data_IF_377099469638
#
_entry.id   IF_377099469638
#
_cell.length_a   1.000
_cell.length_b   1.000
_cell.length_c   1.000
_cell.angle_alpha   90.00
_cell.angle_beta   90.00
_cell.angle_gamma   90.00
#
_symmetry.space_group_name_H-M   'P 1'
#
loop_
_entity.id
_entity.type
_entity.pdbx_description
1 polymer ?
#
# COMPACT_ATOMS: atom_id res chain seq x y z
N UNK A 1 11.50 4.11 -11.06
CA UNK A 1 12.02 5.25 -10.90
C UNK A 1 12.87 5.38 -9.71
N UNK A 2 12.63 4.50 -8.83
CA UNK A 2 13.50 4.06 -7.29
C UNK A 2 14.82 3.58 -7.61
N UNK A 3 14.38 2.37 -8.55
CA UNK A 3 15.69 1.57 -8.62
C UNK A 3 16.63 2.98 -9.72
N UNK A 4 16.24 3.52 -10.35
CA UNK A 4 16.83 4.32 -10.94
C UNK A 4 17.74 5.45 -10.36
N UNK A 5 16.73 6.28 -9.18
CA UNK A 5 17.01 7.10 -8.04
C UNK A 5 18.18 5.82 -7.46
N UNK A 6 18.08 4.93 -7.05
CA UNK A 6 19.17 4.41 -6.07
C UNK A 6 20.64 3.88 -6.81
N UNK A 7 20.46 3.84 -8.45
CA UNK A 7 21.72 3.16 -9.24
C UNK A 7 22.66 4.89 -9.46
N UNK A 8 21.60 5.65 -9.29
CA UNK A 8 22.09 6.93 -9.95
C UNK A 8 22.72 7.70 -8.67
N UNK A 9 22.43 7.42 -7.43
CA UNK A 9 23.13 7.91 -6.23
C UNK A 9 24.60 7.29 -6.07
N UNK A 10 24.30 5.50 -6.15
CA UNK A 10 25.34 5.09 -5.84
C UNK A 10 26.71 5.78 -6.92
N UNK A 11 26.62 6.27 -7.92
CA UNK A 11 28.10 7.17 -9.02
C UNK A 11 28.10 8.01 -8.47
N UNK A 12 27.40 8.80 -7.49
CA UNK A 12 28.14 9.89 -6.77
C UNK A 12 29.16 9.44 -5.74
N UNK A 13 30.48 10.06 -5.77
CA UNK A 13 31.61 9.84 -5.31
C UNK A 13 31.62 9.65 -3.61
N UNK A 14 30.53 11.21 -3.10
CA UNK A 14 30.44 10.87 -1.57
C UNK A 14 29.55 9.93 -0.66
N UNK A 15 28.61 9.43 -1.93
CA UNK A 15 27.66 8.38 -1.01
C UNK A 15 28.28 7.11 -0.90
N UNK A 16 28.23 6.87 0.42
CA UNK A 16 28.45 5.43 0.63
C UNK A 16 27.58 4.16 0.15
N UNK A 17 26.77 4.95 0.81
CA UNK A 17 25.04 3.36 0.54
C UNK A 17 23.91 4.19 0.45
N UNK A 18 23.23 2.93 0.04
CA UNK A 18 21.52 3.46 -0.75
C UNK A 18 21.10 2.58 -0.10
N UNK A 19 20.29 3.01 1.19
CA UNK A 19 18.81 2.27 1.65
C UNK A 19 17.75 2.09 1.00
N UNK A 20 17.25 1.14 1.04
CA UNK A 20 15.86 1.21 -0.34
C UNK A 20 14.65 0.36 1.09
N UNK A 21 13.83 1.55 2.13
CA UNK A 21 13.23 0.86 3.00
C UNK A 21 11.71 1.10 2.79
N UNK A 22 11.56 -0.06 2.33
CA UNK A 22 9.92 -1.02 2.75
C UNK A 22 9.43 -0.88 4.00
N UNK A 23 7.73 -0.75 3.82
CA UNK A 23 7.05 -1.00 5.07
C UNK A 23 6.73 -2.46 5.42
N UNK A 24 6.60 -3.40 4.16
CA UNK A 24 6.27 -4.74 4.86
C UNK A 24 7.28 -5.59 4.21
N UNK A 25 7.33 -7.29 4.78
CA UNK A 25 7.84 -8.12 4.49
C UNK A 25 7.90 -8.35 3.10
N UNK A 26 7.09 -8.60 2.87
CA UNK A 26 6.70 -9.41 1.72
C UNK A 26 7.09 -8.11 0.69
N UNK A 27 6.78 -7.08 0.64
CA UNK A 27 7.61 -5.90 -0.56
C UNK A 27 8.56 -5.74 -0.38
N UNK A 28 10.09 -6.48 0.49
CA UNK A 28 11.16 -6.82 0.55
C UNK A 28 11.37 -7.50 -0.56
N UNK A 29 11.14 -8.69 -1.09
CA UNK A 29 11.16 -9.96 -1.64
C UNK A 29 10.52 -9.81 -2.88
N UNK A 30 9.39 -8.34 -3.15
CA UNK A 30 9.37 -8.56 -4.24
C UNK A 30 9.77 -6.94 -5.23
N UNK A 31 10.26 -6.30 -4.07
CA UNK A 31 11.37 -5.17 -4.45
C UNK A 31 12.92 -5.36 -4.84
N UNK A 32 13.44 -6.44 -4.05
CA UNK A 32 14.49 -7.60 -4.85
C UNK A 32 14.57 -7.91 -6.07
N UNK A 33 13.39 -8.92 -6.10
CA UNK A 33 13.04 -9.49 -7.54
C UNK A 33 12.78 -8.39 -9.06
N UNK A 34 11.79 -7.60 -8.89
CA UNK A 34 12.36 -6.16 -9.56
C UNK A 34 13.07 -5.68 -9.82
N UNK A 35 14.44 -5.24 -8.50
CA UNK A 35 15.61 -4.34 -9.02
C UNK A 35 16.61 -5.37 -9.76
N UNK A 36 16.21 -6.99 -9.46
CA UNK A 36 17.67 -7.53 -10.37
C UNK A 36 16.87 -7.66 -11.73
N UNK A 37 15.70 -7.38 -11.76
CA UNK A 37 15.31 -7.24 -13.68
C UNK A 37 15.85 -6.38 -14.21
N UNK A 38 16.13 -5.32 -13.16
CA UNK A 38 16.96 -3.96 -13.77
C UNK A 38 18.96 -4.88 -14.15
N UNK A 39 18.76 -4.67 -13.19
CA UNK A 39 20.69 -5.20 -13.21
C UNK A 39 20.72 -6.22 -11.42
N UNK A 40 20.74 -7.31 -11.94
CA UNK A 40 21.35 -8.51 -11.96
C UNK A 40 22.06 -8.31 -10.48
N UNK A 41 21.78 -9.05 -9.40
CA UNK A 41 22.78 -8.57 -8.09
C UNK A 41 23.08 -7.13 -7.55
N UNK A 42 22.70 -6.03 -8.44
CA UNK A 42 23.00 -4.58 -7.72
C UNK A 42 22.30 -4.46 -6.63
N UNK A 43 21.25 -4.88 -6.20
CA UNK A 43 21.11 -4.98 -4.89
C UNK A 43 20.75 -5.87 -3.78
N UNK A 44 21.00 -5.56 -2.73
CA UNK A 44 21.26 -6.93 -1.72
C UNK A 44 20.21 -6.57 -0.51
N UNK A 45 18.63 -7.30 -0.23
CA UNK A 45 18.34 -7.96 0.58
C UNK A 45 18.83 -8.79 1.85
N UNK A 46 18.29 -8.21 3.17
CA UNK A 46 17.79 -9.05 4.45
C UNK A 46 16.91 -9.92 5.30
N UNK A 47 17.40 -10.87 5.35
CA UNK A 47 16.65 -11.47 6.12
C UNK A 47 16.45 -11.73 7.90
N UNK A 48 17.70 -10.97 8.45
CA UNK A 48 17.60 -10.75 9.23
C UNK A 48 18.62 -9.23 10.04
N UNK A 49 18.28 -8.64 11.01
CA UNK A 49 19.02 -7.30 11.53
C UNK A 49 20.51 -7.66 11.63
N UNK A 50 21.10 -9.11 11.92
CA UNK A 50 22.45 -9.14 12.32
C UNK A 50 22.86 -9.04 10.53
N UNK A 51 22.44 -9.73 9.40
CA UNK A 51 22.70 -10.07 7.98
C UNK A 51 22.53 -7.90 7.51
N UNK A 52 21.63 -7.51 7.84
CA UNK A 52 21.93 -5.77 7.66
C UNK A 52 22.81 -5.27 8.33
N UNK A 53 23.01 -5.38 9.43
CA UNK A 53 24.46 -5.07 10.23
C UNK A 53 25.59 -5.51 9.32
N UNK A 54 25.75 -6.65 9.01
CA UNK A 54 26.72 -6.64 8.13
C UNK A 54 26.96 -6.22 6.85
N UNK A 55 26.06 -5.32 6.08
CA UNK A 55 25.35 -5.37 4.88
C UNK A 55 26.04 -3.81 5.27
N UNK A 56 25.93 -3.04 6.02
CA UNK A 56 26.28 -1.87 6.31
C UNK A 56 27.54 -1.87 6.59
N UNK A 57 28.20 -2.43 7.21
CA UNK A 57 29.75 -2.53 7.55
C UNK A 57 30.35 -2.72 6.23
N UNK A 58 30.15 -3.49 4.95
CA UNK A 58 30.67 -4.21 4.15
C UNK A 58 30.68 -3.06 2.78
N UNK A 59 32.06 -2.35 2.57
CA UNK A 59 32.20 -1.59 1.78
C UNK A 59 31.24 -1.78 0.05
N UNK A 60 31.70 -2.84 -0.16
CA UNK A 60 31.63 -3.64 -1.20
C UNK A 60 29.68 -3.45 -1.60
N UNK A 61 29.03 -3.71 -0.84
CA UNK A 61 27.70 -3.92 -0.73
C UNK A 61 27.50 -2.08 -0.65
N UNK A 62 26.50 -1.68 -1.83
CA UNK A 62 26.35 0.02 -2.33
C UNK A 62 24.40 -0.12 -2.14
N UNK A 63 23.93 -0.90 -2.27
CA UNK A 63 22.40 -0.59 -2.32
C UNK A 63 22.06 -1.86 -1.12
N UNK A 64 21.24 -1.92 -0.44
CA UNK A 64 20.46 -2.17 0.48
C UNK A 64 19.28 -2.45 0.80
N UNK A 65 18.58 -3.39 0.37
CA UNK A 65 16.76 -3.52 0.37
C UNK A 65 16.47 -3.79 2.14
N UNK A 66 15.58 -3.33 2.72
CA UNK A 66 15.55 -3.44 4.07
C UNK A 66 14.17 -3.34 4.15
N UNK A 67 13.37 -3.67 5.68
CA UNK A 67 12.25 -3.30 6.02
C UNK A 67 12.74 -2.04 7.22
N UNK A 68 11.64 -1.45 7.45
CA UNK A 68 11.85 0.24 8.64
C UNK A 68 11.94 -0.96 9.89
N UNK A 69 11.45 -1.97 10.12
CA UNK A 69 11.28 -2.45 11.36
C UNK A 69 12.79 -3.17 11.45
N UNK A 70 13.43 -3.68 10.20
CA UNK A 70 14.83 -4.36 10.75
C UNK A 70 15.74 -2.92 10.36
N UNK A 71 15.75 -2.00 9.85
CA UNK A 71 16.51 -0.57 10.22
C UNK A 71 15.89 -0.05 11.90
N UNK A 72 15.15 0.02 12.77
CA UNK A 72 14.81 0.84 12.97
C UNK A 72 14.98 -0.49 14.35
N UNK A 73 15.22 -1.54 14.34
CA UNK A 73 15.87 -2.17 15.11
C UNK A 73 17.12 -2.28 15.60
N UNK A 74 18.13 -2.15 14.08
CA UNK A 74 19.18 -2.14 14.11
C UNK A 74 20.15 -0.83 15.05
N UNK A 75 19.44 0.12 14.86
CA UNK A 75 19.59 1.61 15.43
C UNK A 75 19.45 1.49 16.40
N UNK A 76 18.13 0.95 17.71
CA UNK A 76 18.15 0.43 18.98
C UNK A 76 18.86 -0.22 19.64
N UNK A 77 19.46 -1.23 18.72
CA UNK A 77 20.82 -2.22 19.29
C UNK A 77 22.23 -1.57 19.16
N UNK A 78 22.00 -0.94 18.62
CA UNK A 78 23.66 -0.09 17.88
C UNK A 78 23.80 1.28 18.12
N UNK A 79 23.12 2.06 19.08
CA UNK A 79 23.68 3.67 19.26
C UNK A 79 24.66 4.14 19.02
N UNK A 80 25.74 3.98 18.52
CA UNK A 80 26.91 4.51 18.37
C UNK A 80 28.19 3.44 17.33
N UNK A 81 27.05 2.94 16.56
CA UNK A 81 27.60 2.58 15.13
C UNK A 81 28.17 2.94 14.03
N UNK A 82 29.75 2.40 13.22
CA UNK A 82 30.13 3.40 12.85
C UNK A 82 29.45 3.45 11.46
N UNK A 83 28.16 3.23 11.02
CA UNK A 83 27.25 3.24 9.98
C UNK A 83 26.13 4.62 9.93
N UNK A 84 26.12 4.98 11.36
CA UNK A 84 25.38 6.32 11.35
C UNK A 84 26.24 7.28 11.37
N UNK A 85 27.37 7.62 10.74
CA UNK A 85 28.01 8.45 9.98
C UNK A 85 28.65 8.28 8.57
N UNK A 86 28.55 7.07 7.84
CA UNK A 86 28.12 7.28 6.00
C UNK A 86 27.61 8.02 5.94
N UNK A 87 27.60 8.52 4.81
CA UNK A 87 26.70 9.60 3.90
C UNK A 87 26.02 8.39 2.77
N UNK A 88 24.25 8.56 3.49
CA UNK A 88 23.38 7.53 3.06
C UNK A 88 22.52 8.60 2.39
N UNK A 89 22.35 7.50 1.18
CA UNK A 89 20.61 8.02 0.47
C UNK A 89 19.30 6.91 0.89
N UNK A 90 18.73 7.35 1.85
CA UNK A 90 17.79 6.81 2.36
C UNK A 90 16.48 6.82 1.88
N UNK A 91 15.69 5.88 0.74
CA UNK A 91 14.76 5.70 0.15
C UNK A 91 13.47 4.90 0.64
N UNK A 92 12.35 5.93 0.90
CA UNK A 92 11.42 5.38 1.68
C UNK A 92 9.81 5.01 0.61
N UNK A 93 9.66 3.49 0.28
CA UNK A 93 8.14 3.38 -0.34
C UNK A 93 7.34 3.48 -0.02
N UNK A 94 6.35 3.37 0.10
CA UNK A 94 4.91 3.56 0.38
C UNK A 94 4.81 4.48 2.09
N UNK A 95 5.58 5.79 1.36
CA UNK A 95 6.14 6.63 2.74
C UNK A 95 5.47 7.15 3.47
N UNK A 96 4.21 7.43 3.28
CA UNK A 96 2.93 7.86 3.72
C UNK A 96 2.42 6.67 4.97
N UNK A 97 2.84 5.78 4.90
CA UNK A 97 2.68 4.74 5.98
C UNK A 97 3.65 4.95 6.97
N UNK A 98 4.93 5.56 6.57
CA UNK A 98 6.19 5.37 7.80
C UNK A 98 6.81 6.74 8.31
N UNK A 99 6.19 7.71 7.91
CA UNK A 99 6.51 9.15 8.09
C UNK A 99 6.13 9.75 9.18
N UNK A 100 5.42 8.96 9.85
CA UNK A 100 4.40 9.47 11.00
C UNK A 100 4.80 8.48 12.20
N UNK A 101 5.40 7.57 12.20
CA UNK A 101 6.20 6.57 12.79
C UNK A 101 7.25 7.19 13.89
N UNK A 102 7.14 6.57 15.33
CA UNK A 102 8.46 6.39 16.15
C UNK A 102 9.65 5.83 15.11
N UNK A 103 9.44 4.69 14.57
CA UNK A 103 10.50 4.32 13.68
C UNK A 103 11.39 5.10 12.61
N UNK A 104 10.26 5.61 11.79
CA UNK A 104 10.87 6.72 10.80
C UNK A 104 11.74 8.17 11.61
N UNK A 105 11.28 8.33 12.69
CA UNK A 105 12.25 9.58 13.28
C UNK A 105 13.12 8.94 14.32
N UNK A 106 13.33 7.20 14.67
CA UNK A 106 14.11 7.44 15.07
C UNK A 106 15.42 7.00 14.19
N UNK A 107 15.50 6.33 12.60
CA UNK A 107 15.70 6.30 11.64
C UNK A 107 16.70 7.86 11.36
N UNK A 108 16.03 8.82 11.13
CA UNK A 108 16.40 9.91 10.95
C UNK A 108 17.33 11.07 11.89
N UNK A 109 16.27 10.53 13.28
CA UNK A 109 17.83 10.79 14.21
C UNK A 109 18.62 10.67 14.55
N UNK A 110 19.69 9.52 14.04
CA UNK A 110 20.56 8.61 14.41
C UNK A 110 21.57 8.83 13.30
N UNK A 111 20.82 8.61 11.83
CA UNK A 111 21.99 9.04 10.83
C UNK A 111 22.25 10.18 10.87
N UNK A 112 23.35 10.83 10.66
CA UNK A 112 23.85 12.12 10.83
C UNK A 112 24.47 12.55 9.02
N UNK A 113 24.19 11.62 8.08
CA UNK A 113 25.08 12.54 6.77
C UNK A 113 23.61 11.67 5.57
N UNK A 114 22.79 12.32 5.32
CA UNK A 114 21.59 11.78 4.68
C UNK A 114 21.30 12.35 3.57
N UNK A 115 20.92 11.91 2.59
CA UNK A 115 19.45 12.18 1.43
C UNK A 115 18.40 11.52 1.68
N UNK A 116 17.06 11.83 1.72
CA UNK A 116 15.93 11.25 2.03
C UNK A 116 14.70 11.80 0.89
N UNK A 117 14.44 10.29 0.33
CA UNK A 117 14.03 10.28 -0.91
C UNK A 117 12.33 9.40 -0.40
N UNK A 118 10.96 9.65 -0.43
CA UNK A 118 9.36 9.50 -0.15
C UNK A 118 9.16 9.13 -1.75
N UNK A 119 8.51 7.71 -1.90
CA UNK A 119 7.84 7.33 -3.03
C UNK A 119 6.33 6.77 -2.63
N UNK A 120 5.46 7.59 -2.82
CA UNK A 120 4.08 6.85 -2.76
C UNK A 120 2.88 7.55 -3.57
N UNK A 121 1.85 6.73 -3.65
CA UNK A 121 0.68 6.81 -4.64
C UNK A 121 -0.12 7.46 -3.79
N UNK A 122 -0.07 7.62 -2.52
CA UNK A 122 -1.19 8.49 -1.87
C UNK A 122 -0.37 9.41 -0.23
N UNK A 123 0.10 10.71 -1.20
CA UNK A 123 0.74 11.23 -0.56
C UNK A 123 -0.16 12.34 0.59
N UNK A 124 0.07 12.49 1.71
CA UNK A 124 -0.17 13.10 2.56
C UNK A 124 -0.57 14.60 2.62
N UNK A 125 -1.62 15.66 2.22
CA UNK A 125 -1.04 17.33 2.21
C UNK A 125 -2.42 17.24 3.45
N UNK A 126 -1.86 18.96 3.80
CA UNK A 126 -2.54 19.39 4.66
C UNK A 126 -3.80 19.35 5.54
N UNK A 127 -5.21 19.48 3.81
CA UNK A 127 -6.16 19.40 4.26
C UNK A 127 -7.07 17.77 4.35
N UNK A 128 -6.07 16.96 4.38
CA UNK A 128 -6.29 15.18 4.68
C UNK A 128 -5.24 14.72 5.76
N UNK A 129 -4.29 16.02 6.51
CA UNK A 129 -4.13 15.43 7.46
C UNK A 129 -4.53 14.96 8.47
N UNK A 130 -4.42 14.30 9.52
CA UNK A 130 -4.80 13.65 11.02
C UNK A 130 -4.57 14.08 11.90
N UNK A 131 -5.11 15.02 12.97
CA UNK A 131 -4.67 16.07 14.04
C UNK A 131 -4.35 14.98 15.10
N UNK A 132 -4.51 13.68 15.01
CA UNK A 132 -3.70 12.82 15.87
C UNK A 132 -1.90 12.18 15.75
N UNK A 133 -1.48 12.90 14.85
CA UNK A 133 -0.11 12.47 14.14
C UNK A 133 0.87 13.65 15.10
N UNK A 134 1.85 13.36 15.37
CA UNK A 134 3.19 14.06 15.72
C UNK A 134 3.32 15.79 14.92
N UNK A 135 2.72 16.43 15.47
CA UNK A 135 2.65 17.86 14.76
C UNK A 135 3.63 18.63 13.81
N UNK A 136 5.29 17.72 14.05
CA UNK A 136 6.06 18.17 13.46
C UNK A 136 6.04 17.44 11.74
N UNK A 137 5.45 16.43 12.07
CA UNK A 137 5.26 15.72 10.75
C UNK A 137 3.90 15.31 10.30
N UNK A 138 2.96 15.95 9.74
CA UNK A 138 1.88 15.82 9.47
C UNK A 138 1.42 15.68 8.03
N UNK A 139 2.04 16.06 7.18
CA UNK A 139 2.48 15.97 6.19
C UNK A 139 3.48 15.16 5.37
N UNK A 140 3.07 15.04 4.05
CA UNK A 140 4.14 13.97 3.55
C UNK A 140 5.51 15.17 2.91
N UNK A 141 5.35 16.06 2.53
CA UNK A 141 6.68 17.41 2.41
C UNK A 141 6.74 17.49 3.84
N UNK A 142 6.23 17.58 4.96
CA UNK A 142 6.70 17.89 5.95
C UNK A 142 8.21 16.94 6.63
N UNK A 143 7.65 15.37 6.11
CA UNK A 143 8.21 14.55 6.61
C UNK A 143 9.59 14.14 5.68
N UNK A 144 9.71 14.32 4.27
CA UNK A 144 10.31 14.22 3.18
C UNK A 144 10.55 15.75 2.31
N UNK A 145 10.27 16.64 2.25
CA UNK A 145 10.65 18.12 1.51
C UNK A 145 9.92 17.87 0.71
N UNK A 146 10.11 18.78 -0.18
CA UNK A 146 9.41 19.32 -1.97
C UNK A 146 9.22 18.06 -2.71
N UNK A 147 8.16 18.32 -3.06
CA UNK A 147 7.78 17.62 -3.95
C UNK A 147 8.23 17.39 -5.56
N UNK A 148 9.41 16.83 -5.85
CA UNK A 148 10.20 16.18 -6.66
C UNK A 148 9.41 16.32 -8.22
N UNK A 149 8.32 15.04 -8.28
CA UNK A 149 7.97 14.63 -9.68
C UNK A 149 6.54 14.24 -8.96
N UNK A 150 5.49 14.13 -10.09
CA UNK A 150 4.04 13.55 -9.58
C UNK A 150 4.07 12.93 -11.32
N UNK A 151 3.51 11.59 -10.81
CA UNK A 151 2.75 10.74 -11.99
C UNK A 151 1.33 10.37 -11.57
N UNK A 152 0.15 10.81 -12.08
CA UNK A 152 -1.44 10.36 -11.89
C UNK A 152 -1.93 9.22 -12.56
N UNK A 153 -2.64 9.01 -11.87
CA UNK A 153 -3.37 7.38 -12.44
C UNK A 153 -4.01 8.73 -13.86
N UNK A 154 -4.14 9.81 -13.97
CA UNK A 154 -4.47 10.13 -15.21
C UNK A 154 -3.48 10.44 -16.69
N UNK A 155 -2.55 11.04 -15.86
CA UNK A 155 -1.31 10.41 -16.39
C UNK A 155 -0.94 8.83 -17.41
N UNK A 156 -1.04 8.23 -16.95
CA UNK A 156 -1.38 6.79 -17.05
C UNK A 156 -1.64 6.71 -17.84
N UNK A 157 -2.89 6.91 -17.71
CA UNK A 157 -4.18 6.37 -18.92
C UNK A 157 -3.72 7.11 -20.08
N UNK A 158 -3.21 8.77 -20.33
CA UNK A 158 -3.05 8.79 -21.78
C UNK A 158 -2.16 8.37 -21.86
N UNK A 159 -1.20 7.93 -21.34
CA UNK A 159 0.10 7.16 -21.71
C UNK A 159 -0.30 5.46 -22.07
N UNK A 160 -1.25 5.37 -22.01
CA UNK A 160 -2.11 3.83 -21.94
C UNK A 160 -1.45 2.99 -21.23
N UNK A 161 -0.65 3.19 -20.20
CA UNK A 161 0.02 2.13 -19.02
C UNK A 161 -1.12 1.86 -17.81
N UNK A 162 -2.46 2.34 -17.65
CA UNK A 162 -3.72 2.22 -17.68
C UNK A 162 -4.96 2.05 -17.82
N UNK A 163 -6.28 1.24 -17.94
CA UNK A 163 -7.11 1.39 -18.38
C UNK A 163 -8.02 2.58 -17.72
N UNK A 164 -8.71 3.38 -18.84
CA UNK A 164 -9.58 4.06 -18.45
C UNK A 164 -10.51 3.40 -17.48
N UNK A 165 -10.94 4.09 -16.06
CA UNK A 165 -12.05 3.35 -15.26
C UNK A 165 -12.73 4.39 -15.33
N UNK A 166 -14.14 3.71 -14.22
CA UNK A 166 -15.43 4.62 -14.04
C UNK A 166 -15.57 4.31 -12.68
N UNK A 167 -15.80 5.64 -11.36
CA UNK A 167 -16.10 4.90 -10.48
C UNK A 167 -18.36 5.15 -10.23
N UNK A 168 -18.48 4.53 -9.92
CA UNK A 168 -20.11 4.18 -9.34
C UNK A 168 -20.42 4.19 -8.10
N UNK A 169 -20.94 5.19 -7.53
CA UNK A 169 -20.99 5.28 -5.80
C UNK A 169 -22.26 4.60 -5.93
N UNK A 170 -23.01 3.91 -4.57
CA UNK A 170 -23.98 3.21 -4.47
C UNK A 170 -23.92 3.62 -2.97
N UNK A 171 -25.24 4.45 -2.49
CA UNK A 171 -25.90 4.63 -1.09
C UNK A 171 -26.28 3.15 -0.74
N UNK A 172 -25.63 2.79 0.44
CA UNK A 172 -26.04 1.78 0.84
C UNK A 172 -26.90 1.49 2.54
N UNK A 173 -27.10 2.81 2.75
CA UNK A 173 -27.48 3.19 4.01
C UNK A 173 -28.26 4.10 3.45
N UNK A 174 -29.90 4.65 3.80
CA UNK A 174 -30.48 5.42 3.85
C UNK A 174 -31.27 5.91 5.20
N UNK A 175 -31.18 7.40 5.74
CA UNK A 175 -31.87 7.16 7.11
C UNK A 175 -33.36 7.47 6.64
N UNK A 176 -33.73 7.14 8.06
CA UNK A 176 -34.77 6.96 8.04
C UNK A 176 -35.44 8.43 7.71
N UNK A 177 -36.59 8.58 6.80
CA UNK A 177 -37.49 9.97 6.58
C UNK A 177 -37.79 10.42 8.20
N UNK A 178 -37.76 12.12 8.26
CA UNK A 178 -37.55 12.31 9.38
C UNK A 178 -36.84 12.26 10.39
N UNK A 179 -35.52 11.65 10.11
CA UNK A 179 -34.47 12.24 11.36
C UNK A 179 -33.85 13.16 11.44
N UNK A 180 -33.65 13.40 12.58
CA UNK A 180 -32.81 15.01 12.46
C UNK A 180 -31.15 14.64 12.41
N UNK A 181 -30.73 15.94 12.05
CA UNK A 181 -29.33 15.57 11.75
C UNK A 181 -28.36 15.25 13.18
N UNK A 182 -28.62 15.56 14.12
CA UNK A 182 -28.39 14.86 15.60
C UNK A 182 -28.69 13.52 15.52
N UNK A 183 -29.94 12.58 15.36
CA UNK A 183 -29.84 11.46 15.65
C UNK A 183 -29.00 10.93 14.15
N UNK A 184 -28.98 11.72 13.39
CA UNK A 184 -28.01 10.57 12.07
C UNK A 184 -26.69 10.67 12.25
N UNK A 185 -25.78 11.87 13.58
CA UNK A 185 -24.50 11.81 13.80
C UNK A 185 -24.42 10.81 14.93
N UNK A 186 -25.48 10.36 15.56
CA UNK A 186 -25.70 9.41 17.12
C UNK A 186 -25.59 7.95 16.32
N UNK A 187 -25.99 7.79 15.04
CA UNK A 187 -25.80 6.63 14.38
C UNK A 187 -24.39 5.89 14.74
N UNK A 188 -24.12 4.24 15.19
CA UNK A 188 -23.12 3.99 15.40
C UNK A 188 -22.80 3.45 14.13
N UNK A 189 -21.78 4.27 13.35
CA UNK A 189 -21.69 3.94 11.80
C UNK A 189 -20.92 2.45 11.75
N UNK A 190 -20.30 1.90 12.73
CA UNK A 190 -20.20 0.15 12.63
C UNK A 190 -20.95 -0.34 12.76
N UNK A 191 -21.78 -0.12 13.61
CA UNK A 191 -23.17 -1.46 13.57
C UNK A 191 -23.87 -1.27 12.11
N UNK A 192 -24.24 0.25 11.63
CA UNK A 192 -25.06 0.21 10.77
C UNK A 192 -24.71 -0.64 9.59
N UNK A 193 -23.04 -0.37 9.29
CA UNK A 193 -22.02 -0.74 8.07
C UNK A 193 -22.65 -2.35 8.29
N UNK A 194 -22.04 -2.73 9.65
CA UNK A 194 -22.14 -4.32 10.05
C UNK A 194 -23.64 -5.19 9.71
N UNK A 195 -24.65 -4.09 9.68
CA UNK A 195 -26.14 -4.66 9.56
C UNK A 195 -26.41 -5.65 8.79
N UNK A 196 -27.02 -7.05 9.37
CA UNK A 196 -27.96 -7.86 8.39
C UNK A 196 -28.36 -7.21 7.14
N UNK A 197 -29.25 -6.35 7.01
CA UNK A 197 -29.82 -6.00 6.04
C UNK A 197 -29.41 -5.23 5.07
N UNK A 198 -28.55 -4.01 5.39
CA UNK A 198 -27.21 -3.72 4.78
C UNK A 198 -26.55 -4.57 3.71
N UNK A 199 -25.79 -5.96 4.80
CA UNK A 199 -25.26 -6.71 3.93
C UNK A 199 -25.88 -7.56 2.78
N UNK A 200 -27.30 -7.78 3.38
CA UNK A 200 -28.09 -8.49 2.49
C UNK A 200 -28.56 -7.31 0.91
N UNK A 201 -28.91 -6.71 1.01
CA UNK A 201 -28.91 -5.64 0.39
C UNK A 201 -27.53 -5.30 -0.87
N UNK A 202 -26.55 -5.15 -0.37
CA UNK A 202 -25.56 -5.66 -1.00
C UNK A 202 -24.88 -6.66 -1.43
N UNK A 203 -24.94 -7.86 -1.37
CA UNK A 203 -25.55 -9.12 -1.85
C UNK A 203 -25.96 -9.00 -3.05
N UNK A 204 -27.40 -8.23 -3.04
CA UNK A 204 -28.29 -8.75 -3.64
C UNK A 204 -28.28 -7.99 -5.02
N UNK A 205 -27.27 -6.78 -4.59
CA UNK A 205 -27.16 -5.74 -5.93
C UNK A 205 -26.15 -6.51 -6.78
N UNK A 206 -24.82 -6.83 -5.56
CA UNK A 206 -23.93 -7.23 -6.49
C UNK A 206 -24.08 -8.60 -7.57
N UNK A 207 -24.80 -8.89 -7.09
CA UNK A 207 -25.21 -10.55 -8.11
C UNK A 207 -26.23 -10.28 -9.04
N UNK A 208 -26.77 -9.09 -8.75
CA UNK A 208 -28.26 -8.81 -9.61
C UNK A 208 -27.07 -8.25 -10.88
N UNK A 209 -26.40 -7.31 -10.20
CA UNK A 209 -25.78 -6.49 -11.48
C UNK A 209 -24.23 -6.63 -11.93
N UNK A 210 -23.75 -8.31 -11.52
CA UNK A 210 -22.00 -8.75 -11.63
C UNK A 210 -21.73 -8.99 -13.05
N UNK A 211 -22.87 -9.40 -13.91
CA UNK A 211 -22.63 -10.10 -15.33
C UNK A 211 -22.43 -8.96 -16.45
N UNK A 212 -23.60 -7.80 -15.99
CA UNK A 212 -23.30 -6.15 -16.91
C UNK A 212 -22.31 -5.96 -16.23
N UNK A 213 -21.64 -5.60 -15.01
CA UNK A 213 -20.26 -4.88 -14.68
C UNK A 213 -18.91 -5.53 -14.51
N UNK A 214 -19.09 -7.21 -14.60
CA UNK A 214 -18.13 -7.69 -15.58
C UNK A 214 -17.80 -8.06 -17.46
N UNK A 215 -19.03 -7.49 -17.73
CA UNK A 215 -18.89 -7.87 -18.87
C UNK A 215 -19.29 -9.41 -19.53
N UNK A 216 -19.70 -10.24 -18.87
CA UNK A 216 -19.98 -11.49 -18.96
C UNK A 216 -20.56 -11.46 -20.39
N UNK A 217 -21.52 -10.77 -21.06
CA UNK A 217 -21.93 -10.73 -21.97
C UNK A 217 -21.59 -10.35 -23.27
N UNK A 218 -20.39 -10.08 -22.76
CA UNK A 218 -18.93 -10.00 -24.28
C UNK A 218 -17.85 -10.52 -24.11
N UNK A 219 -17.75 -10.85 -25.71
CA UNK A 219 -16.43 -11.63 -25.82
C UNK A 219 -14.84 -10.13 -25.52
N UNK A 220 -13.91 -10.31 -25.32
CA UNK A 220 -12.72 -9.79 -25.68
C UNK A 220 -11.70 -10.31 -26.16
N UNK A 221 -10.62 -10.13 -26.74
CA UNK A 221 -9.21 -11.15 -27.37
C UNK A 221 -8.28 -10.01 -26.13
N UNK A 222 -7.59 -10.98 -25.29
CA UNK A 222 -6.32 -10.75 -24.95
C UNK A 222 -5.19 -11.64 -24.92
N UNK A 223 -4.17 -10.90 -25.89
CA UNK A 223 -3.28 -11.32 -25.99
C UNK A 223 -3.13 -12.70 -27.10
N UNK A 224 -4.31 -13.19 -27.98
CA UNK A 224 -4.18 -14.36 -28.85
C UNK A 224 -5.56 -14.71 -28.09
N UNK A 225 -6.30 -14.96 -26.49
CA UNK A 225 -7.25 -15.55 -25.79
C UNK A 225 -8.22 -15.01 -26.20
N UNK A 226 -9.58 -15.35 -26.18
CA UNK A 226 -10.84 -15.17 -26.44
C UNK A 226 -11.26 -15.39 -25.27
N UNK A 227 -11.43 -14.65 -24.34
CA UNK A 227 -12.08 -14.21 -22.65
C UNK A 227 -13.76 -13.72 -22.88
N UNK A 228 -14.42 -14.54 -21.76
CA UNK A 228 -15.70 -14.05 -21.58
C UNK A 228 -15.50 -13.30 -20.32
N UNK A 229 -15.64 -11.92 -20.15
CA UNK A 229 -16.12 -11.36 -18.97
C UNK A 229 -14.85 -11.46 -17.95
N UNK A 230 -14.97 -10.19 -17.03
CA UNK A 230 -14.02 -10.00 -16.24
C UNK A 230 -14.26 -10.67 -14.61
N UNK A 231 -13.50 -10.98 -13.99
CA UNK A 231 -13.27 -11.06 -12.35
C UNK A 231 -13.21 -9.92 -11.69
N UNK A 232 -13.73 -10.14 -10.66
CA UNK A 232 -14.20 -8.70 -9.38
C UNK A 232 -13.34 -9.07 -8.48
N UNK A 233 -13.38 -8.00 -7.73
CA UNK A 233 -12.59 -8.46 -6.37
C UNK A 233 -13.32 -7.39 -5.19
N UNK A 234 -14.21 -8.09 -4.29
CA UNK A 234 -14.74 -7.51 -3.23
C UNK A 234 -13.84 -7.20 -1.93
N UNK A 235 -13.52 -6.40 -1.93
CA UNK A 235 -12.98 -5.59 -0.88
C UNK A 235 -13.73 -4.58 0.35
N UNK A 236 -13.75 -5.32 1.67
CA UNK A 236 -14.32 -5.12 3.21
C UNK A 236 -13.41 -4.91 4.24
N UNK A 237 -14.14 -4.36 5.52
CA UNK A 237 -13.34 -3.82 6.23
C UNK A 237 -12.45 -4.83 7.14
N UNK A 238 -12.95 -5.97 7.24
CA UNK A 238 -12.52 -6.70 8.66
C UNK A 238 -12.76 -8.45 8.20
N UNK A 239 -12.40 -9.33 8.60
CA UNK A 239 -12.01 -10.78 8.61
C UNK A 239 -13.31 -10.83 8.87
N UNK A 240 -13.83 -10.82 10.17
CA UNK A 240 -15.07 -11.11 10.18
C UNK A 240 -16.34 -10.33 9.04
N UNK A 241 -16.41 -9.45 8.93
CA UNK A 241 -17.32 -8.96 7.40
C UNK A 241 -16.86 -9.67 6.04
N UNK A 242 -15.74 -10.30 6.19
CA UNK A 242 -15.37 -10.92 4.85
C UNK A 242 -16.06 -12.55 5.12
N UNK A 243 -15.98 -12.99 5.96
CA UNK A 243 -16.84 -14.26 6.45
C UNK A 243 -18.11 -14.10 6.04
N UNK A 244 -18.67 -13.04 6.80
CA UNK A 244 -20.23 -12.51 6.62
C UNK A 244 -20.65 -12.81 5.62
N UNK A 245 -20.15 -11.66 4.70
CA UNK A 245 -19.68 -11.53 3.34
C UNK A 245 -20.22 -12.80 2.31
N UNK A 246 -19.55 -13.31 2.71
CA UNK A 246 -19.21 -14.77 2.06
C UNK A 246 -20.34 -16.04 2.24
N UNK A 247 -20.93 -15.83 3.43
CA UNK A 247 -22.16 -16.94 3.65
C UNK A 247 -23.33 -16.47 3.67
N UNK A 248 -23.22 -14.93 3.36
CA UNK A 248 -24.83 -14.17 2.68
C UNK A 248 -24.59 -14.35 1.00
N UNK A 249 -24.09 -14.50 0.43
CA UNK A 249 -23.76 -14.71 -0.75
C UNK A 249 -23.64 -16.16 -1.20
N UNK A 250 -22.98 -16.87 -0.49
CA UNK A 250 -23.60 -18.02 -0.28
C UNK A 250 -25.06 -18.88 -0.70
N UNK A 251 -25.53 -18.10 0.34
CA UNK A 251 -26.90 -18.62 0.61
C UNK A 251 -28.26 -17.60 -0.34
N UNK A 252 -27.42 -16.41 -1.08
CA UNK A 252 -28.24 -15.56 -1.85
C UNK A 252 -28.08 -16.60 -3.13
N UNK A 253 -27.25 -16.75 -3.87
CA UNK A 253 -27.04 -17.80 -4.99
C UNK A 253 -27.42 -18.90 -4.73
N UNK A 254 -27.65 -19.84 -3.81
CA UNK A 254 -27.89 -21.18 -3.67
C UNK A 254 -29.70 -20.47 -3.68
N UNK A 255 -30.49 -19.82 -3.31
CA UNK A 255 -31.92 -19.60 -3.64
C UNK A 255 -32.11 -18.78 -4.69
N UNK A 256 -31.02 -17.96 -5.44
CA UNK A 256 -31.33 -17.32 -6.77
C UNK A 256 -31.13 -18.21 -8.04
N UNK A 257 -30.92 -19.12 -7.63
CA UNK A 257 -30.30 -20.68 -8.90
C UNK A 257 -28.97 -20.01 -9.76
N UNK A 258 -28.15 -18.96 -9.23
CA UNK A 258 -27.01 -18.47 -9.68
C UNK A 258 -25.73 -19.55 -9.65
N UNK A 259 -25.14 -19.55 -10.89
CA UNK A 259 -24.27 -20.21 -10.88
C UNK A 259 -22.81 -19.43 -10.65
N UNK A 260 -21.96 -18.78 -9.79
CA UNK A 260 -21.11 -17.91 -9.40
C UNK A 260 -20.12 -18.38 -8.38
N UNK A 261 -18.76 -18.55 -8.52
CA UNK A 261 -17.84 -18.95 -8.14
C UNK A 261 -17.41 -18.02 -7.23
N UNK A 262 -17.57 -17.90 -5.85
CA UNK A 262 -16.99 -17.23 -4.95
C UNK A 262 -15.69 -17.48 -4.17
N UNK A 263 -14.93 -16.99 -3.75
CA UNK A 263 -13.28 -17.28 -2.79
C UNK A 263 -13.20 -15.93 -1.87
N UNK A 264 -12.78 -16.39 -0.73
CA UNK A 264 -12.52 -15.65 0.65
C UNK A 264 -10.81 -15.54 0.47
N UNK A 265 -10.06 -14.52 0.13
CA UNK A 265 -8.74 -14.44 0.75
C UNK A 265 -8.42 -13.38 1.63
N UNK A 266 -7.88 -14.39 2.95
CA UNK A 266 -7.11 -13.31 4.02
C UNK A 266 -6.05 -13.61 4.65
N UNK A 267 -5.22 -12.94 4.85
CA UNK A 267 -4.28 -13.42 5.80
C UNK A 267 -4.24 -13.50 7.19
N UNK A 268 -3.68 -14.64 8.04
CA UNK A 268 -3.70 -14.60 9.30
C UNK A 268 -2.33 -14.15 9.37
N UNK A 269 -2.37 -13.44 10.44
CA UNK A 269 -1.13 -12.30 10.97
C UNK A 269 -0.81 -13.83 12.27
N UNK A 270 0.69 -14.57 12.09
CA UNK A 270 0.86 -15.28 12.83
C UNK A 270 1.65 -15.01 13.95
#
# INVERSE_FOLDING_TARGET
TSFKTAQLATNLSFIDKVLFVVDRKDLDYQTMKEYDRFEKGAANGNRSTKILQKQLEDDSIRIIVTTIQKLSEFVKRNKTHPAFTKHLVLIFDECHRSQFGDMHKLIVDNFKNYHLFGFTGTPIFAKNATNKSNPDFCTTEQAFGEKLHTYTIVDAINDGNVLPFRIDYVNTVKPKEGMTDKEVNAINTEEALASHERVSNVVSYIIEHFEQKTKRNSFYDLRGQRLNGFNSIFAVSSIPMAKKYYLKFKKQLEEKNKNLTIATIFSFSA
#
